data_IF_626079345234
#
_entry.id   IF_626079345234
#
_cell.length_a   1.000
_cell.length_b   1.000
_cell.length_c   1.000
_cell.angle_alpha   90.00
_cell.angle_beta   90.00
_cell.angle_gamma   90.00
#
_symmetry.space_group_name_H-M   'P 1'
#
loop_
_entity.id
_entity.type
_entity.pdbx_description
1 polymer ?
#
# COMPACT_ATOMS: atom_id res chain seq x y z
N UNK A 1 4.13 -14.17 -8.43
CA UNK A 1 5.70 -14.09 -7.79
C UNK A 1 5.65 -13.67 -6.72
N UNK A 2 6.02 -14.47 -5.61
CA UNK A 2 6.10 -13.75 -3.96
C UNK A 2 7.01 -13.34 -3.30
N UNK A 3 7.18 -11.88 -3.20
CA UNK A 3 8.03 -11.40 -2.98
C UNK A 3 8.39 -11.39 -1.56
N UNK A 4 9.30 -11.36 -1.20
CA UNK A 4 9.73 -11.21 0.18
C UNK A 4 9.71 -9.93 0.98
N UNK A 5 9.54 -10.19 2.28
CA UNK A 5 9.51 -8.86 3.18
C UNK A 5 10.61 -8.32 3.27
N UNK A 6 12.51 -8.81 2.82
CA UNK A 6 13.62 -8.68 2.89
C UNK A 6 13.68 -8.11 1.11
N UNK A 7 13.57 -8.87 0.18
CA UNK A 7 13.05 -8.02 -1.19
C UNK A 7 12.32 -6.98 -1.06
N UNK A 8 11.52 -6.64 -0.66
CA UNK A 8 10.65 -5.60 -0.72
C UNK A 8 11.25 -4.28 0.16
N UNK A 9 12.40 -4.40 0.93
CA UNK A 9 12.82 -3.35 1.98
C UNK A 9 13.94 -3.02 0.93
N UNK A 10 15.02 -3.89 0.36
CA UNK A 10 15.47 -3.50 -0.72
C UNK A 10 15.37 -2.77 -1.76
N UNK A 11 14.06 -3.24 -2.27
CA UNK A 11 13.38 -2.62 -3.58
C UNK A 11 12.97 -0.80 -2.99
N UNK A 12 12.24 -0.94 -2.00
CA UNK A 12 11.84 0.55 -1.59
C UNK A 12 13.13 1.40 -0.97
N UNK A 13 13.72 0.86 -0.51
CA UNK A 13 14.88 1.81 0.34
C UNK A 13 14.91 2.88 -0.23
N UNK A 14 15.38 2.43 -1.35
CA UNK A 14 16.01 3.69 -2.59
C UNK A 14 15.44 4.99 -3.01
N UNK A 15 13.67 4.37 -2.71
CA UNK A 15 13.05 5.53 -3.14
C UNK A 15 11.79 6.29 -1.84
N UNK A 16 12.57 5.65 -0.81
CA UNK A 16 11.78 5.89 0.76
C UNK A 16 11.95 7.37 0.89
N UNK A 17 12.52 7.94 0.54
CA UNK A 17 12.96 9.42 1.01
C UNK A 17 11.90 10.28 -0.43
N UNK A 18 11.91 9.99 -1.77
CA UNK A 18 11.10 10.60 -2.86
C UNK A 18 9.54 10.07 -2.63
N UNK A 19 9.17 9.03 -1.81
CA UNK A 19 7.92 8.76 -1.46
C UNK A 19 7.63 9.85 -0.41
N UNK A 20 8.42 9.82 0.81
CA UNK A 20 8.04 10.62 1.24
C UNK A 20 7.58 12.53 1.56
N UNK A 21 8.68 12.59 0.33
CA UNK A 21 8.49 14.21 0.24
C UNK A 21 7.08 14.13 -1.11
N UNK A 22 6.69 12.97 -1.82
CA UNK A 22 5.78 13.32 -2.53
C UNK A 22 4.58 13.62 -1.37
N UNK A 23 4.38 12.50 -0.74
CA UNK A 23 3.32 12.52 0.42
C UNK A 23 3.03 13.67 0.83
N UNK A 24 4.36 14.30 1.50
CA UNK A 24 4.15 15.73 2.67
C UNK A 24 4.09 16.89 1.70
N UNK A 25 4.50 16.93 0.27
CA UNK A 25 4.52 18.38 -0.92
C UNK A 25 2.67 18.24 -0.99
N UNK A 26 1.89 16.70 -1.03
CA UNK A 26 0.70 17.13 -1.32
C UNK A 26 -0.55 17.35 -0.52
N UNK A 27 -0.17 16.23 0.69
CA UNK A 27 -0.53 16.20 1.89
C UNK A 27 -0.19 16.45 3.33
N UNK A 28 0.93 16.89 3.06
CA UNK A 28 1.58 17.16 4.38
C UNK A 28 1.74 16.08 5.62
N UNK A 29 1.73 14.54 5.07
CA UNK A 29 1.58 13.33 5.25
C UNK A 29 2.88 12.28 5.46
N UNK A 30 2.42 10.85 6.16
CA UNK A 30 3.30 10.19 6.02
C UNK A 30 2.61 8.52 5.24
N UNK A 31 3.25 7.71 4.69
CA UNK A 31 2.86 6.32 4.29
C UNK A 31 2.08 6.13 5.35
N UNK A 32 2.32 6.09 6.75
CA UNK A 32 1.47 5.20 7.32
C UNK A 32 0.54 6.16 8.70
N UNK A 33 0.34 7.44 8.01
CA UNK A 33 -0.42 8.74 8.96
C UNK A 33 -0.67 9.55 7.75
N UNK A 34 -2.26 9.34 7.55
CA UNK A 34 -3.17 10.03 6.15
C UNK A 34 -2.47 9.45 4.83
N UNK A 35 -1.32 9.13 4.63
CA UNK A 35 -1.00 9.11 3.05
C UNK A 35 -1.18 7.54 2.50
N UNK A 36 -2.02 6.51 3.17
CA UNK A 36 -1.75 5.04 3.32
C UNK A 36 -2.89 4.61 2.16
N UNK A 37 -4.11 5.65 2.02
CA UNK A 37 -4.47 5.30 0.72
C UNK A 37 -4.26 5.55 -0.79
N UNK A 38 -3.41 7.02 -1.04
CA UNK A 38 -3.19 7.16 -1.65
C UNK A 38 -1.44 5.65 -2.48
N UNK A 39 -0.64 5.86 -1.49
CA UNK A 39 0.24 4.43 -1.43
C UNK A 39 -0.37 2.78 -1.83
N UNK A 40 -1.65 2.73 -1.09
CA UNK A 40 -2.18 1.04 -1.64
C UNK A 40 -2.84 1.26 -2.90
N UNK A 41 -3.31 2.71 -3.49
CA UNK A 41 -3.87 2.86 -4.70
C UNK A 41 -2.77 2.69 -6.04
N UNK A 42 -1.57 3.56 -5.39
CA UNK A 42 -0.89 3.58 -6.25
C UNK A 42 0.00 1.98 -6.46
N UNK A 43 0.11 1.31 -5.08
CA UNK A 43 0.54 -0.12 -5.00
C UNK A 43 0.07 -1.14 -5.81
N UNK A 44 -1.23 -0.80 -5.62
CA UNK A 44 -2.72 -1.91 -6.48
C UNK A 44 -2.31 -1.62 -8.10
N UNK A 45 -1.97 -0.41 -8.76
CA UNK A 45 -1.70 -0.08 -9.99
C UNK A 45 -0.52 -0.48 -10.30
N UNK A 46 0.38 -0.93 -9.64
CA UNK A 46 1.77 -1.58 -9.84
C UNK A 46 1.85 -3.11 -10.16
N UNK A 47 0.91 -3.79 -9.01
CA UNK A 47 1.31 -5.15 -8.59
C UNK A 47 -0.38 -6.14 -9.21
N UNK A 48 -1.42 -4.47 -9.04
CA UNK A 48 -2.61 -5.47 -9.07
C UNK A 48 -3.03 -5.83 -7.77
N UNK A 49 -4.35 -6.59 -7.84
CA UNK A 49 -4.72 -6.75 -6.76
C UNK A 49 -5.88 -6.26 -6.17
N UNK A 50 -6.64 -6.31 -4.72
CA UNK A 50 -8.13 -6.15 -4.30
C UNK A 50 -7.77 -5.02 -3.37
N UNK A 51 -8.31 -3.53 -3.36
CA UNK A 51 -7.64 -2.56 -2.27
C UNK A 51 -8.79 -2.74 -1.14
N UNK A 52 -8.09 -2.86 -0.09
CA UNK A 52 -8.91 -3.67 1.06
C UNK A 52 -8.50 -2.49 2.23
N UNK A 53 -9.23 -2.65 3.34
CA UNK A 53 -8.89 -1.98 4.34
C UNK A 53 -8.99 -2.65 5.55
N UNK A 54 -8.29 -2.33 6.59
CA UNK A 54 -8.37 -2.63 7.94
C UNK A 54 -9.25 -1.21 9.25
N UNK A 55 -10.02 -2.46 9.04
CA UNK A 55 -11.61 -1.76 10.13
C UNK A 55 -11.15 -2.34 11.48
N UNK A 56 -11.85 -1.54 12.46
CA UNK A 56 -12.41 -1.70 13.94
C UNK A 56 -13.50 -2.11 13.62
N UNK A 57 -13.98 -2.38 15.02
CA UNK A 57 -15.69 -3.50 15.08
C UNK A 57 -16.32 -2.69 15.11
N UNK A 58 -16.36 -0.91 15.08
CA UNK A 58 -17.28 0.10 14.72
C UNK A 58 -17.47 0.39 13.26
N UNK A 59 -16.95 -0.42 12.67
CA UNK A 59 -16.52 -0.42 11.02
C UNK A 59 -15.85 0.63 10.33
N UNK A 60 -14.93 1.62 11.31
CA UNK A 60 -14.62 2.60 11.33
C UNK A 60 -13.12 1.94 10.28
N UNK A 61 -12.72 2.61 9.36
CA UNK A 61 -11.23 2.13 8.47
C UNK A 61 -10.28 3.13 9.05
N UNK A 62 -8.92 2.45 9.26
CA UNK A 62 -8.10 3.52 9.92
C UNK A 62 -6.55 2.87 9.19
N UNK A 63 -7.00 1.90 7.96
CA UNK A 63 -5.35 1.62 6.97
C UNK A 63 -6.39 0.97 5.66
N UNK A 64 -5.52 1.26 4.81
CA UNK A 64 -5.34 0.95 3.49
C UNK A 64 -4.01 -0.41 2.94
N UNK A 65 -4.28 -1.21 2.31
CA UNK A 65 -4.08 -2.30 1.60
C UNK A 65 -4.44 -3.05 0.97
N UNK A 66 -3.00 -3.67 -0.07
CA UNK A 66 -3.64 -4.03 -1.17
C UNK A 66 -3.64 -5.39 -0.97
N UNK A 67 -4.37 -6.27 -1.17
CA UNK A 67 -4.91 -7.68 -0.90
C UNK A 67 -4.65 -8.58 -2.39
N UNK A 68 -3.33 -8.97 -2.97
CA UNK A 68 -2.76 -10.04 -3.88
C UNK A 68 -2.24 -11.23 -3.07
N UNK A 69 -3.08 -12.19 -4.09
CA UNK A 69 -2.91 -13.49 -3.60
C UNK A 69 -3.34 -14.03 -2.22
N UNK A 70 -2.64 -14.37 -1.09
CA UNK A 70 -2.72 -14.67 0.07
C UNK A 70 -2.46 -13.43 0.85
N UNK A 71 -1.50 -12.45 0.29
CA UNK A 71 -0.95 -11.73 1.18
C UNK A 71 -1.19 -9.89 0.97
N UNK A 72 -1.63 -9.47 2.02
CA UNK A 72 -1.71 -8.02 2.68
C UNK A 72 -0.49 -7.15 2.37
N UNK A 73 -0.71 -5.87 1.45
CA UNK A 73 0.92 -5.41 0.60
C UNK A 73 0.09 -3.82 1.47
N UNK A 74 1.69 -2.91 1.91
CA UNK A 74 1.36 -1.81 2.46
C UNK A 74 2.46 -1.35 2.33
N UNK A 75 3.21 0.19 2.83
CA UNK A 75 4.47 0.55 2.70
C UNK A 75 5.30 -0.46 3.28
N UNK A 76 4.98 -1.09 4.45
CA UNK A 76 5.70 -2.34 5.38
C UNK A 76 6.40 -3.36 4.54
N UNK A 77 5.41 -3.58 3.60
CA UNK A 77 5.60 -4.78 2.64
C UNK A 77 4.98 -5.88 2.67
N UNK A 78 4.54 -7.37 1.96
CA UNK A 78 3.96 -8.37 1.93
C UNK A 78 4.11 -8.97 3.54
N UNK A 79 2.65 -9.05 4.07
CA UNK A 79 2.60 -10.34 5.12
C UNK A 79 1.20 -10.64 5.08
N UNK A 80 1.60 -12.07 5.50
CA UNK A 80 0.49 -12.91 5.89
C UNK A 80 -0.78 -11.90 6.82
N UNK A 81 -2.04 -12.29 6.66
CA UNK A 81 -3.02 -11.84 7.40
C UNK A 81 -2.97 -11.08 8.84
N UNK A 82 -2.34 -12.57 9.89
CA UNK A 82 -2.54 -12.64 11.06
C UNK A 82 -1.25 -11.70 11.49
N UNK A 83 -0.09 -11.52 11.13
CA UNK A 83 0.99 -10.87 11.14
C UNK A 83 0.59 -9.50 10.42
N UNK A 84 0.13 -9.27 9.73
CA UNK A 84 -0.32 -8.03 9.73
C UNK A 84 -1.07 -7.05 10.62
N UNK A 85 -2.16 -7.96 11.03
CA UNK A 85 -3.33 -7.26 11.58
C UNK A 85 -2.50 -6.62 13.05
N UNK A 86 -1.52 -7.49 13.47
CA UNK A 86 -0.81 -7.49 14.42
C UNK A 86 -0.15 -6.35 14.41
N UNK A 87 0.91 -5.87 13.83
CA UNK A 87 1.89 -4.85 13.19
C UNK A 87 1.31 -3.83 13.41
N UNK A 88 -0.34 -3.52 12.65
CA UNK A 88 -1.15 -2.51 12.67
C UNK A 88 -1.49 -2.32 14.23
N UNK A 89 -2.01 -3.09 15.10
CA UNK A 89 -2.49 -3.25 16.08
C UNK A 89 -1.61 -2.65 17.43
N UNK A 90 -0.35 -2.85 16.88
CA UNK A 90 0.61 -2.90 17.54
C UNK A 90 1.41 -1.31 17.47
N UNK A 91 0.76 -0.65 16.30
CA UNK A 91 1.57 0.71 16.17
C UNK A 91 0.50 1.74 16.49
N UNK A 92 -0.89 1.32 16.14
CA UNK A 92 -2.40 2.42 16.03
C UNK A 92 -3.08 2.37 17.67
N UNK A 93 -2.96 1.08 18.05
CA UNK A 93 -3.97 0.56 18.68
C UNK A 93 -3.47 0.21 20.10
N UNK A 94 -2.24 0.89 20.64
CA UNK A 94 -1.43 -0.05 21.91
C UNK A 94 -1.60 -1.59 21.66
N UNK A 95 -1.67 -2.55 20.67
CA UNK A 95 -1.58 -4.06 20.81
C UNK A 95 -3.24 -4.28 21.10
N UNK A 96 -4.19 -3.46 20.99
CA UNK A 96 -5.20 -4.38 20.98
C UNK A 96 -5.93 -4.37 19.71
N UNK A 97 -5.95 -5.92 19.13
CA UNK A 97 -6.48 -6.22 17.97
C UNK A 97 -7.90 -7.23 18.04
N UNK A 98 -8.43 -6.88 19.03
CA UNK A 98 -10.25 -7.26 19.23
C UNK A 98 -10.69 -6.45 18.54
N UNK A 99 -11.35 -7.48 17.38
CA UNK A 99 -12.68 -7.03 16.41
C UNK A 99 -12.16 -6.05 15.29
N UNK A 100 -10.23 -6.27 14.71
CA UNK A 100 -10.21 -5.76 13.73
C UNK A 100 -10.39 -6.67 12.77
N UNK A 101 -10.56 -6.28 11.74
CA UNK A 101 -10.99 -7.16 10.49
C UNK A 101 -10.63 -6.43 9.36
N UNK A 102 -10.36 -7.15 7.88
CA UNK A 102 -9.74 -6.81 6.68
C UNK A 102 -11.49 -6.98 6.21
N UNK A 103 -11.50 -5.53 5.12
CA UNK A 103 -12.92 -6.05 4.32
C UNK A 103 -12.38 -4.96 2.94
N UNK A 104 -13.20 -5.50 2.00
CA UNK A 104 -13.21 -4.35 0.84
C UNK A 104 -13.58 -3.00 1.57
N UNK A 105 -12.19 -2.00 0.34
CA UNK A 105 -12.64 -0.75 0.92
C UNK A 105 -14.04 -0.68 -0.06
N UNK A 106 -14.50 0.50 0.47
CA UNK A 106 -15.88 1.45 0.56
C UNK A 106 -16.04 3.01 0.33
N UNK A 107 -16.93 3.75 -0.14
CA UNK A 107 -16.94 4.68 -0.45
C UNK A 107 -17.42 5.42 0.96
N UNK A 108 -16.31 6.37 1.29
CA UNK A 108 -16.50 7.25 2.50
C UNK A 108 -15.70 6.28 3.68
N UNK A 109 -15.13 5.35 3.19
CA UNK A 109 -13.62 4.83 4.10
C UNK A 109 -12.48 5.71 3.90
N UNK A 110 -11.43 6.16 4.93
CA UNK A 110 -10.52 6.75 5.27
C UNK A 110 -10.37 8.21 4.42
N UNK A 111 -12.11 9.42 4.23
CA UNK A 111 -12.33 10.59 4.39
C UNK A 111 -11.27 11.59 4.55
N UNK A 112 -9.99 11.21 5.47
CA UNK A 112 -9.10 12.55 5.29
C UNK A 112 -7.51 12.04 4.68
N UNK A 113 -7.66 10.84 3.80
CA UNK A 113 -6.36 10.82 3.10
C UNK A 113 -6.81 11.49 1.88
N UNK A 114 -5.72 11.71 1.28
CA UNK A 114 -5.51 12.54 -0.03
C UNK A 114 -6.26 11.86 -0.94
N UNK A 115 -7.65 12.64 -1.70
CA UNK A 115 -8.19 12.48 -2.76
C UNK A 115 -7.19 12.88 -3.82
N UNK A 116 -5.92 12.69 -4.49
CA UNK A 116 -5.22 13.67 -5.30
C UNK A 116 -4.50 12.24 -6.69
N UNK A 117 -5.21 12.27 -7.49
CA UNK A 117 -4.94 11.38 -8.28
C UNK A 117 -3.63 11.29 -8.98
N UNK A 118 -3.11 12.79 -9.36
CA UNK A 118 -1.65 13.11 -9.99
C UNK A 118 -0.61 12.82 -8.04
N UNK A 119 -1.02 13.01 -7.35
CA UNK A 119 0.02 11.73 -6.39
C UNK A 119 -0.08 10.56 -6.31
N UNK A 120 -1.29 9.93 -6.54
CA UNK A 120 -1.12 8.33 -6.86
C UNK A 120 -0.48 7.66 -7.80
N UNK A 121 -0.52 8.76 -8.87
CA UNK A 121 0.32 8.48 -10.39
C UNK A 121 1.65 8.77 -10.11
N UNK A 122 2.28 9.66 -9.55
CA UNK A 122 3.57 10.01 -8.74
C UNK A 122 3.84 8.96 -8.08
N UNK A 123 3.64 8.47 -7.53
CA UNK A 123 3.80 7.38 -6.08
C UNK A 123 3.85 6.01 -6.82
N UNK A 124 2.89 6.08 -8.10
CA UNK A 124 3.09 4.90 -8.74
C UNK A 124 4.13 4.93 -9.74
N UNK A 125 4.80 6.06 -10.42
CA UNK A 125 5.48 5.72 -11.25
C UNK A 125 7.53 5.53 -10.26
N UNK A 126 6.90 6.05 -9.31
CA UNK A 126 8.64 5.38 -8.42
C UNK A 126 8.15 4.04 -8.00
N UNK A 127 7.02 3.10 -7.65
CA UNK A 127 6.82 1.79 -7.37
C UNK A 127 7.01 1.04 -8.64
N UNK A 128 6.93 1.65 -9.78
CA UNK A 128 7.00 0.71 -11.17
C UNK A 128 8.69 0.82 -11.31
N UNK A 129 9.34 1.60 -11.11
CA UNK A 129 11.31 1.91 -10.96
C UNK A 129 11.63 0.85 -10.16
N UNK A 130 11.02 0.84 -8.82
CA UNK A 130 11.53 -0.31 -7.94
C UNK A 130 11.33 -1.56 -7.88
N UNK A 131 10.27 -1.90 -8.97
CA UNK A 131 9.20 -3.36 -8.81
C UNK A 131 9.60 -3.46 -10.74
N UNK A 132 10.51 -3.68 -11.09
CA UNK A 132 10.21 -4.00 -12.56
C UNK A 132 9.67 -5.11 -12.82
N UNK A 133 10.14 -6.17 -12.14
CA UNK A 133 9.69 -7.46 -12.49
C UNK A 133 8.17 -7.70 -12.36
N UNK A 134 6.87 -6.69 -11.75
CA UNK A 134 5.56 -6.39 -12.00
C UNK A 134 5.02 -5.72 -12.75
N UNK A 135 6.34 -4.98 -13.93
CA UNK A 135 5.84 -4.22 -15.13
C UNK A 135 5.20 -5.85 -16.26
N UNK A 136 4.62 -5.73 -16.96
CA UNK A 136 4.31 -6.96 -17.95
C UNK A 136 5.50 -5.91 -18.77
N UNK A 137 6.31 -7.44 -19.10
CA UNK A 137 7.78 -6.97 -20.28
C UNK A 137 6.74 -7.06 -21.33
N UNK A 138 6.74 -5.67 -22.19
CA UNK A 138 6.58 -5.87 -23.79
C UNK A 138 7.60 -6.59 -23.80
N UNK A 139 6.76 -7.90 -24.66
CA UNK A 139 7.59 -8.42 -25.53
C UNK A 139 7.56 -7.68 -26.79
N UNK A 140 8.46 -6.61 -26.82
CA UNK A 140 8.51 -6.35 -28.53
C UNK A 140 8.94 -7.54 -29.34
N UNK A 141 7.91 -7.98 -29.94
CA UNK A 141 7.96 -8.68 -31.00
C UNK A 141 8.50 -7.54 -32.52
N UNK A 142 9.54 -7.59 -32.62
CA UNK A 142 10.12 -7.27 -33.34
C UNK A 142 10.02 -8.61 -35.02
N UNK A 143 9.12 -8.49 -35.11
CA UNK A 143 9.01 -9.48 -36.61
C UNK A 143 9.23 -8.77 -37.96
N UNK A 144 10.51 -8.85 -38.61
CA UNK A 144 10.93 -8.31 -39.36
C UNK A 144 10.16 -8.78 -40.70
#
# INVERSE_FOLDING_TARGET
>A
MTMTLAEWRGAIRPIADDIAAELLAAADCGPFDGGCLAFALALRDVIGGELVVLARANGLADHAAVLQGDRLWDYAGPRARLPFIRRFASAEMRGNWCGIDIRPFREGDLRDAPDDPELVERLASLLKSALPEYLPTHSLSLRA
#
